data_IF_638403766510
#
_entry.id   IF_638403766510
#
_cell.length_a   1.000
_cell.length_b   1.000
_cell.length_c   1.000
_cell.angle_alpha   90.00
_cell.angle_beta   90.00
_cell.angle_gamma   90.00
#
_symmetry.space_group_name_H-M   'P 1'
#
loop_
_entity.id
_entity.type
_entity.pdbx_description
1 polymer ?
#
# COMPACT_ATOMS: atom_id res chain seq x y z
N UNK A 1 -26.01 -8.33 -20.97
CA UNK A 1 -27.50 -7.51 -20.38
C UNK A 1 -26.89 -6.76 -19.44
N UNK A 2 -27.17 -5.65 -19.42
CA UNK A 2 -27.34 -3.99 -18.35
C UNK A 2 -26.24 -3.25 -18.49
N UNK A 3 -26.59 -1.90 -18.75
CA UNK A 3 -25.35 -0.78 -19.10
C UNK A 3 -26.51 0.12 -18.98
N UNK A 4 -25.69 1.15 -17.43
CA UNK A 4 -26.72 2.19 -17.27
C UNK A 4 -25.49 3.06 -16.54
N UNK A 5 -25.19 3.96 -16.29
CA UNK A 5 -25.35 5.39 -17.18
C UNK A 5 -23.70 6.18 -17.50
N UNK A 6 -24.29 6.35 -18.75
CA UNK A 6 -23.29 7.82 -19.19
C UNK A 6 -24.42 8.53 -19.15
N UNK A 7 -23.90 10.24 -19.45
CA UNK A 7 -24.87 10.97 -19.30
C UNK A 7 -24.70 12.29 -18.25
N UNK A 8 -23.47 13.23 -18.01
CA UNK A 8 -23.66 14.25 -18.39
C UNK A 8 -22.20 14.65 -18.13
N UNK A 9 -22.27 15.48 -19.75
CA UNK A 9 -21.08 15.82 -20.40
C UNK A 9 -21.40 17.26 -20.07
N UNK A 10 -20.39 18.40 -19.66
CA UNK A 10 -20.27 19.73 -20.19
C UNK A 10 -19.87 20.59 -19.50
N UNK A 11 -18.33 20.85 -19.76
CA UNK A 11 -16.84 21.63 -19.99
C UNK A 11 -17.35 23.23 -19.77
N UNK A 12 -16.48 23.24 -18.59
CA UNK A 12 -15.17 24.94 -18.60
C UNK A 12 -15.29 26.35 -18.76
N UNK A 13 -14.71 26.33 -17.77
CA UNK A 13 -13.80 27.52 -17.32
C UNK A 13 -14.66 28.97 -17.53
N UNK A 14 -14.22 29.85 -16.43
CA UNK A 14 -13.22 30.64 -16.46
C UNK A 14 -13.39 31.57 -14.92
N UNK A 15 -12.13 31.20 -14.28
CA UNK A 15 -11.48 32.47 -13.28
C UNK A 15 -13.22 33.55 -12.61
N UNK A 16 -12.25 33.87 -11.30
CA UNK A 16 -11.85 35.03 -10.96
C UNK A 16 -12.66 36.32 -10.67
N UNK A 17 -12.67 36.85 -9.46
CA UNK A 17 -12.79 38.49 -8.71
C UNK A 17 -14.28 38.95 -8.45
N UNK A 18 -13.72 38.70 -7.08
CA UNK A 18 -14.88 38.94 -6.18
C UNK A 18 -14.81 40.73 -6.34
N UNK A 19 -15.96 41.54 -6.58
CA UNK A 19 -16.29 42.72 -6.20
C UNK A 19 -17.78 42.88 -5.67
N UNK A 20 -17.63 44.27 -4.33
CA UNK A 20 -18.96 44.32 -4.01
C UNK A 20 -19.79 45.39 -4.50
N UNK A 21 -20.85 45.07 -4.44
CA UNK A 21 -22.17 46.24 -4.96
C UNK A 21 -23.43 46.49 -3.73
N UNK A 22 -23.41 47.67 -2.93
CA UNK A 22 -24.78 47.78 -1.86
C UNK A 22 -25.86 48.27 -2.90
N UNK A 23 -26.75 47.64 -2.69
CA UNK A 23 -28.06 48.74 -3.19
C UNK A 23 -29.64 48.09 -2.05
N UNK A 24 -29.59 49.35 -1.70
CA UNK A 24 -30.57 49.44 -0.59
C UNK A 24 -32.16 49.38 -1.14
N UNK A 25 -33.22 49.17 -0.50
CA UNK A 25 -34.77 49.46 -0.93
C UNK A 25 -35.32 48.49 -2.01
N UNK A 26 -36.29 47.29 -1.60
CA UNK A 26 -37.66 47.65 -1.66
C UNK A 26 -38.86 46.91 -0.63
N UNK A 27 -39.63 47.37 -0.87
CA UNK A 27 -40.74 47.01 0.46
C UNK A 27 -42.17 46.25 -0.30
N UNK A 28 -42.70 44.94 0.96
CA UNK A 28 -44.07 44.29 0.63
C UNK A 28 -43.84 43.12 -0.66
N UNK A 29 -44.21 41.99 0.18
CA UNK A 29 -45.39 41.90 0.20
C UNK A 29 -45.16 39.88 1.01
N UNK A 30 -46.06 39.84 1.53
CA UNK A 30 -46.60 39.01 2.30
C UNK A 30 -46.70 37.50 1.63
N UNK A 31 -46.98 36.58 2.46
CA UNK A 31 -47.66 35.17 2.25
C UNK A 31 -47.35 33.62 1.57
N UNK A 32 -47.06 32.91 1.94
CA UNK A 32 -47.25 31.14 2.05
C UNK A 32 -45.73 30.64 1.38
N UNK A 33 -44.94 29.92 1.92
CA UNK A 33 -44.84 28.16 2.34
C UNK A 33 -43.86 27.83 3.13
N UNK A 34 -44.66 26.83 3.45
CA UNK A 34 -43.53 25.79 4.05
C UNK A 34 -42.03 25.98 4.43
N UNK A 35 -41.43 25.91 5.03
CA UNK A 35 -39.87 26.24 5.29
C UNK A 35 -39.15 24.97 4.94
N UNK A 36 -39.04 24.03 3.92
CA UNK A 36 -38.06 23.27 3.24
C UNK A 36 -36.61 23.79 2.76
N UNK A 37 -36.05 24.78 4.09
CA UNK A 37 -34.52 25.20 3.47
C UNK A 37 -33.81 24.74 4.18
N UNK A 38 -33.26 23.91 3.78
CA UNK A 38 -32.12 23.13 4.79
C UNK A 38 -30.63 23.91 3.87
N UNK A 39 -30.17 24.98 4.74
CA UNK A 39 -29.57 25.83 4.40
C UNK A 39 -27.98 25.65 3.36
N UNK A 40 -27.85 25.93 2.37
CA UNK A 40 -26.54 25.63 1.65
C UNK A 40 -25.44 24.97 2.35
N UNK A 41 -25.04 25.71 3.33
CA UNK A 41 -24.55 25.72 4.65
C UNK A 41 -23.81 23.96 4.99
N UNK A 42 -25.06 23.26 5.54
CA UNK A 42 -25.36 22.19 5.77
C UNK A 42 -24.68 21.18 4.70
N UNK A 43 -25.28 21.42 3.59
CA UNK A 43 -24.61 19.95 2.80
C UNK A 43 -23.13 20.85 2.15
N UNK A 44 -22.19 21.80 2.58
CA UNK A 44 -21.60 22.28 2.27
C UNK A 44 -20.47 21.71 3.58
N UNK A 45 -20.85 21.21 4.31
CA UNK A 45 -20.06 21.55 5.45
C UNK A 45 -19.98 19.53 5.80
N UNK A 46 -21.30 19.00 5.35
CA UNK A 46 -21.31 17.77 4.95
C UNK A 46 -20.23 17.30 3.75
N UNK A 47 -19.71 18.00 2.79
CA UNK A 47 -19.10 17.85 1.44
C UNK A 47 -17.55 18.55 2.17
N UNK A 48 -17.39 19.05 2.93
CA UNK A 48 -15.74 19.23 3.75
C UNK A 48 -15.63 18.03 4.07
N UNK A 49 -16.70 17.70 5.31
CA UNK A 49 -15.80 16.77 6.32
C UNK A 49 -16.07 15.13 5.12
N UNK A 50 -16.74 14.91 4.59
CA UNK A 50 -16.38 13.94 3.95
C UNK A 50 -15.07 13.72 2.86
N UNK A 51 -14.78 14.90 2.31
CA UNK A 51 -13.75 14.99 2.00
C UNK A 51 -12.05 14.95 3.21
N UNK A 52 -12.13 15.72 3.74
CA UNK A 52 -11.60 15.34 5.17
C UNK A 52 -11.37 13.97 5.34
N UNK A 53 -12.45 13.45 5.55
CA UNK A 53 -12.37 12.08 6.13
C UNK A 53 -11.66 10.95 4.73
N UNK A 54 -12.22 11.33 3.52
CA UNK A 54 -11.00 10.49 2.61
C UNK A 54 -9.77 10.89 2.35
N UNK A 55 -9.42 12.27 2.43
CA UNK A 55 -7.87 12.43 2.57
C UNK A 55 -7.39 11.52 3.95
N UNK A 56 -8.21 11.96 5.41
CA UNK A 56 -7.31 11.00 6.02
C UNK A 56 -7.28 9.66 5.87
N UNK A 57 -8.37 9.15 5.64
CA UNK A 57 -7.57 7.60 4.67
C UNK A 57 -6.92 7.35 3.80
N UNK A 58 -6.65 7.85 3.05
CA UNK A 58 -5.55 8.13 2.01
C UNK A 58 -4.06 8.57 2.59
N UNK A 59 -3.94 9.03 3.66
CA UNK A 59 -2.90 9.45 4.42
C UNK A 59 -2.58 8.19 5.36
N UNK A 60 -3.68 7.78 5.88
CA UNK A 60 -3.50 6.36 6.69
C UNK A 60 -2.41 5.24 5.94
N UNK A 61 -3.08 5.14 4.53
CA UNK A 61 -2.88 4.47 4.02
C UNK A 61 -1.50 4.34 3.08
N UNK A 62 -1.14 5.53 2.78
CA UNK A 62 0.45 5.99 2.32
C UNK A 62 1.11 5.31 3.73
N UNK A 63 0.88 6.00 4.92
CA UNK A 63 1.59 5.95 5.82
C UNK A 63 1.85 4.05 6.30
N UNK A 64 0.89 3.58 5.87
CA UNK A 64 1.25 1.99 6.53
C UNK A 64 1.47 1.05 5.41
N UNK A 65 1.47 1.72 4.06
CA UNK A 65 2.63 1.00 2.76
C UNK A 65 4.28 1.80 2.80
N UNK A 66 3.93 2.94 3.57
CA UNK A 66 5.45 3.21 3.40
C UNK A 66 6.24 2.37 4.76
N UNK A 67 5.74 2.34 5.93
CA UNK A 67 5.88 1.11 7.02
C UNK A 67 5.96 0.10 6.37
N UNK A 68 5.57 -0.71 5.22
CA UNK A 68 5.45 -1.85 4.82
C UNK A 68 6.62 -2.09 4.16
N UNK A 69 6.97 -1.24 3.51
CA UNK A 69 8.26 -0.89 2.63
C UNK A 69 9.19 -0.91 3.57
N UNK A 70 9.60 0.12 4.00
CA UNK A 70 10.74 -0.20 5.04
C UNK A 70 11.20 -0.87 5.83
N UNK A 71 9.88 -1.65 6.47
CA UNK A 71 10.51 -2.91 7.13
C UNK A 71 11.03 -3.98 5.79
N UNK A 72 10.41 -3.73 4.91
CA UNK A 72 10.83 -5.19 3.72
C UNK A 72 11.82 -4.64 2.90
N UNK A 73 12.59 -3.34 2.81
CA UNK A 73 13.50 -3.08 2.59
C UNK A 73 14.72 -3.65 3.59
N UNK A 74 14.79 -3.30 5.11
CA UNK A 74 15.29 -3.49 6.30
C UNK A 74 15.87 -4.83 6.06
N UNK A 75 14.60 -5.91 5.94
CA UNK A 75 14.96 -7.01 5.69
C UNK A 75 15.45 -7.92 4.44
N UNK A 76 15.61 -7.60 3.38
CA UNK A 76 15.78 -7.63 2.09
C UNK A 76 17.74 -6.99 2.55
N UNK A 77 18.08 -6.71 3.51
CA UNK A 77 19.50 -6.18 3.56
C UNK A 77 19.84 -7.09 4.67
N UNK A 78 19.38 -7.98 5.42
CA UNK A 78 19.79 -9.02 5.83
C UNK A 78 20.26 -10.41 5.10
N UNK A 79 19.53 -10.52 3.90
CA UNK A 79 19.85 -11.44 2.93
C UNK A 79 21.34 -11.23 2.22
N UNK A 80 22.35 -11.55 2.13
CA UNK A 80 23.38 -11.44 1.46
C UNK A 80 23.41 -11.25 0.01
N UNK A 81 23.90 -10.51 -0.69
CA UNK A 81 24.19 -10.50 -1.98
C UNK A 81 25.58 -11.10 -2.56
N UNK A 82 25.39 -11.95 -3.28
CA UNK A 82 26.96 -12.61 -3.55
C UNK A 82 26.71 -12.55 -5.30
N UNK A 83 28.61 -12.34 -5.55
CA UNK A 83 28.36 -12.12 -7.27
C UNK A 83 28.23 -13.62 -7.54
N UNK A 84 27.57 -13.73 -9.04
CA UNK A 84 27.25 -14.92 -9.97
C UNK A 84 28.66 -15.72 -10.36
N UNK A 85 29.00 -16.50 -10.25
CA UNK A 85 30.11 -17.31 -10.91
C UNK A 85 29.97 -18.49 -11.77
N UNK A 86 30.08 -18.29 -13.13
CA UNK A 86 29.75 -19.44 -13.85
C UNK A 86 30.08 -20.75 -13.44
N UNK A 87 31.36 -20.95 -13.25
CA UNK A 87 31.96 -22.53 -12.68
C UNK A 87 30.99 -23.41 -11.37
N UNK A 88 31.11 -22.35 -10.58
CA UNK A 88 30.59 -22.87 -9.37
C UNK A 88 28.34 -22.92 -9.40
N UNK A 89 27.88 -21.83 -10.41
CA UNK A 89 26.78 -22.00 -10.33
C UNK A 89 25.78 -22.23 -11.67
N UNK A 90 26.65 -23.96 -12.02
CA UNK A 90 25.84 -23.74 -13.34
C UNK A 90 24.69 -24.82 -13.27
N UNK A 91 23.69 -24.66 -12.26
CA UNK A 91 22.04 -25.47 -12.17
C UNK A 91 21.28 -24.36 -12.81
N UNK A 92 21.18 -22.91 -13.02
CA UNK A 92 20.15 -22.03 -13.12
C UNK A 92 21.29 -20.55 -14.05
N UNK A 93 21.34 -20.69 -15.36
CA UNK A 93 22.31 -19.88 -16.07
C UNK A 93 20.85 -18.15 -16.14
N UNK A 94 19.88 -18.83 -15.77
CA UNK A 94 18.56 -16.88 -16.04
C UNK A 94 17.93 -16.53 -15.00
N UNK A 95 17.60 -15.09 -14.65
CA UNK A 95 17.11 -14.44 -14.22
C UNK A 95 15.43 -14.94 -14.29
N UNK A 96 14.77 -15.31 -13.96
CA UNK A 96 13.35 -15.57 -14.30
C UNK A 96 11.94 -14.30 -14.12
N UNK A 97 12.98 -13.23 -13.57
CA UNK A 97 11.83 -12.36 -13.19
C UNK A 97 11.95 -11.46 -14.46
N UNK A 98 13.72 -11.23 -15.20
CA UNK A 98 13.93 -10.09 -16.68
C UNK A 98 14.31 -10.71 -17.55
N UNK A 99 14.23 -12.60 -17.76
CA UNK A 99 14.25 -13.56 -18.65
C UNK A 99 16.04 -13.03 -19.17
N UNK A 100 16.81 -12.88 -18.02
CA UNK A 100 18.34 -12.80 -18.93
C UNK A 100 19.16 -13.05 -18.17
N UNK A 101 19.87 -14.28 -18.74
CA UNK A 101 21.38 -14.95 -18.55
C UNK A 101 22.07 -13.88 -17.21
N UNK A 102 22.35 -14.57 -16.49
CA UNK A 102 23.39 -14.44 -15.42
C UNK A 102 24.80 -14.26 -15.72
N UNK A 103 25.47 -13.08 -15.79
CA UNK A 103 27.14 -12.77 -16.32
C UNK A 103 27.92 -13.19 -15.11
N UNK A 104 29.13 -13.50 -15.15
CA UNK A 104 30.08 -13.35 -14.43
C UNK A 104 30.41 -12.03 -13.35
N UNK A 105 30.76 -11.98 -11.96
CA UNK A 105 30.27 -11.09 -11.37
C UNK A 105 29.01 -10.02 -11.26
N UNK A 106 27.78 -10.44 -11.77
CA UNK A 106 26.64 -10.01 -11.28
C UNK A 106 25.91 -10.15 -10.27
N UNK A 107 25.48 -9.30 -9.77
CA UNK A 107 24.84 -9.11 -8.03
C UNK A 107 23.59 -9.58 -8.23
N UNK A 108 23.76 -11.16 -8.05
CA UNK A 108 22.41 -12.05 -7.13
C UNK A 108 22.15 -12.07 -5.97
N UNK A 109 20.84 -12.67 -6.02
CA UNK A 109 20.35 -13.13 -4.24
C UNK A 109 19.97 -14.26 -4.54
N UNK A 110 20.05 -15.01 -3.69
CA UNK A 110 19.87 -16.42 -3.64
C UNK A 110 19.03 -15.94 -2.13
N UNK A 111 17.33 -16.50 -2.33
CA UNK A 111 16.45 -16.73 -1.34
C UNK A 111 16.74 -17.56 -0.43
N UNK A 112 16.32 -17.78 0.64
CA UNK A 112 16.22 -19.12 1.88
C UNK A 112 15.67 -20.49 1.12
N UNK A 113 14.78 -19.99 0.31
CA UNK A 113 14.19 -21.29 -0.63
C UNK A 113 15.07 -21.74 -1.71
N UNK A 114 16.52 -21.19 -2.00
CA UNK A 114 17.23 -21.32 -2.92
C UNK A 114 17.07 -21.29 -4.15
N UNK A 115 16.00 -20.24 -4.54
CA UNK A 115 16.20 -19.62 -6.15
C UNK A 115 17.03 -18.85 -5.91
N UNK A 116 17.20 -17.96 -7.13
CA UNK A 116 18.73 -17.20 -7.44
C UNK A 116 17.74 -16.25 -7.96
N UNK A 117 18.06 -15.09 -8.68
CA UNK A 117 17.69 -14.01 -9.04
C UNK A 117 18.72 -12.73 -9.31
N UNK A 118 18.75 -11.85 -10.32
CA UNK A 118 19.35 -10.68 -10.25
C UNK A 118 18.82 -10.23 -8.24
N UNK A 119 19.81 -9.37 -8.12
CA UNK A 119 19.46 -8.72 -6.78
C UNK A 119 18.42 -7.75 -7.02
N UNK A 120 18.93 -6.55 -8.02
CA UNK A 120 18.05 -5.66 -8.43
C UNK A 120 16.25 -5.87 -8.74
N UNK A 121 16.21 -7.24 -9.37
CA UNK A 121 14.97 -7.97 -10.03
C UNK A 121 14.22 -8.71 -8.82
N UNK A 122 14.54 -8.86 -7.56
CA UNK A 122 14.43 -9.83 -6.94
C UNK A 122 13.87 -8.83 -5.43
N UNK A 123 14.34 -7.45 -5.96
CA UNK A 123 14.24 -6.77 -4.42
C UNK A 123 13.28 -6.11 -4.83
N UNK A 124 12.73 -5.46 -6.43
CA UNK A 124 11.41 -5.05 -6.55
C UNK A 124 10.44 -5.40 -6.42
N UNK A 125 10.41 -7.00 -6.80
CA UNK A 125 9.66 -7.58 -6.81
C UNK A 125 9.11 -8.51 -5.25
N UNK A 126 9.97 -8.50 -4.71
CA UNK A 126 9.67 -8.66 -2.71
C UNK A 126 9.13 -7.15 -2.22
N UNK A 127 9.13 -6.30 -2.83
CA UNK A 127 8.28 -5.12 -2.54
C UNK A 127 6.76 -4.76 -2.61
N UNK A 128 6.46 -5.39 -3.81
CA UNK A 128 5.19 -5.82 -3.99
C UNK A 128 4.66 -6.83 -3.69
N UNK A 129 5.33 -8.29 -3.28
CA UNK A 129 5.17 -9.22 -3.17
C UNK A 129 6.08 -10.19 -2.51
N UNK A 130 6.31 -10.08 -0.83
CA UNK A 130 6.73 -10.98 -0.33
C UNK A 130 7.01 -12.20 -0.38
N UNK A 131 6.67 -13.41 -1.61
CA UNK A 131 7.07 -14.35 -1.90
C UNK A 131 7.98 -14.46 -3.14
N UNK A 132 8.45 -15.83 -3.17
CA UNK A 132 9.42 -16.38 -4.60
C UNK A 132 8.71 -16.42 -5.49
N UNK A 133 9.00 -16.21 -6.63
CA UNK A 133 8.27 -16.01 -7.76
C UNK A 133 8.24 -17.29 -8.43
N UNK A 134 8.74 -18.40 -7.83
CA UNK A 134 9.03 -19.52 -8.33
C UNK A 134 8.44 -20.61 -7.65
N UNK A 135 8.49 -20.52 -6.70
CA UNK A 135 7.81 -21.51 -5.41
C UNK A 135 6.46 -20.96 -4.56
N UNK A 136 6.28 -19.58 -4.53
CA UNK A 136 5.37 -18.78 -4.05
C UNK A 136 5.32 -18.44 -2.74
N UNK A 137 6.53 -19.35 -2.12
CA UNK A 137 6.60 -19.31 -0.29
C UNK A 137 7.15 -18.15 0.36
N UNK A 138 6.40 -17.81 1.08
CA UNK A 138 6.81 -16.54 2.41
C UNK A 138 8.33 -16.16 2.09
N UNK A 139 8.51 -15.38 1.83
CA UNK A 139 10.26 -15.13 2.53
C UNK A 139 10.10 -14.81 3.80
N UNK A 140 9.54 -14.18 4.73
CA UNK A 140 9.55 -14.61 6.09
C UNK A 140 9.68 -15.28 6.72
N UNK A 141 8.92 -16.44 6.17
CA UNK A 141 8.58 -17.87 6.87
C UNK A 141 9.89 -18.23 6.60
N UNK A 142 10.73 -18.54 5.47
CA UNK A 142 12.16 -18.93 5.23
C UNK A 142 13.17 -18.33 6.14
N UNK A 143 13.41 -17.11 6.18
CA UNK A 143 14.22 -16.08 6.92
C UNK A 143 13.72 -16.79 9.01
N UNK A 144 12.64 -16.60 9.16
CA UNK A 144 12.27 -16.99 10.61
C UNK A 144 12.47 -18.64 10.91
N UNK A 145 12.46 -19.45 9.77
CA UNK A 145 12.93 -20.99 9.81
C UNK A 145 14.52 -20.74 9.57
N UNK A 146 14.80 -19.84 9.33
CA UNK A 146 16.64 -20.05 9.54
C UNK A 146 16.89 -19.56 10.98
N UNK A 147 16.41 -18.68 10.95
CA UNK A 147 16.93 -17.91 12.51
C UNK A 147 16.43 -18.70 13.43
N UNK A 148 14.92 -19.76 13.56
CA UNK A 148 14.48 -20.54 14.27
C UNK A 148 15.46 -21.60 14.33
N UNK A 149 15.78 -22.42 13.13
CA UNK A 149 17.05 -23.73 13.03
C UNK A 149 18.12 -23.77 13.99
N UNK A 150 18.72 -21.96 13.76
CA UNK A 150 19.86 -21.51 15.08
C UNK A 150 19.40 -21.83 16.36
N UNK A 151 18.04 -21.27 16.50
CA UNK A 151 17.19 -21.41 18.06
C UNK A 151 16.82 -22.44 18.33
N UNK A 152 16.57 -23.53 17.66
CA UNK A 152 15.83 -24.22 17.88
C UNK A 152 16.30 -25.73 19.20
N UNK A 153 17.86 -25.20 19.78
CA UNK A 153 18.62 -25.82 20.97
C UNK A 153 18.04 -25.02 22.03
N UNK A 154 17.17 -23.84 21.99
CA UNK A 154 16.74 -22.87 23.44
C UNK A 154 15.32 -22.86 23.13
N UNK A 155 14.65 -23.18 24.40
CA UNK A 155 13.05 -22.93 24.38
C UNK A 155 12.31 -22.02 24.09
N UNK A 156 11.65 -21.70 22.52
CA UNK A 156 11.15 -20.90 22.62
C UNK A 156 9.72 -20.28 22.98
N UNK A 157 9.26 -20.83 23.81
CA UNK A 157 8.35 -20.47 24.62
C UNK A 157 7.95 -19.10 25.11
N UNK A 158 9.38 -18.02 24.99
CA UNK A 158 9.30 -16.72 25.43
C UNK A 158 9.28 -16.47 24.05
N UNK A 159 9.13 -16.41 23.22
CA UNK A 159 8.88 -16.10 21.30
C UNK A 159 7.49 -15.69 21.09
N UNK A 160 6.18 -16.78 21.44
CA UNK A 160 4.73 -16.73 21.33
C UNK A 160 4.49 -15.06 21.64
N UNK A 161 4.96 -14.01 20.98
CA UNK A 161 4.05 -13.02 21.00
C UNK A 161 2.55 -13.02 21.14
N UNK A 162 1.53 -13.74 21.72
CA UNK A 162 0.35 -13.50 21.57
C UNK A 162 -0.62 -12.13 21.83
N UNK A 163 -0.47 -11.96 20.53
CA UNK A 163 -1.10 -10.73 20.06
C UNK A 163 -2.86 -10.94 20.69
N UNK A 164 -3.62 -10.63 21.89
CA UNK A 164 -4.25 -10.15 21.70
C UNK A 164 -5.82 -10.68 21.61
N UNK A 165 -6.29 -11.61 21.79
CA UNK A 165 -7.60 -11.83 21.81
C UNK A 165 -8.38 -11.73 23.37
N UNK A 166 -8.41 -10.91 24.47
CA UNK A 166 -9.10 -11.26 25.39
C UNK A 166 -10.40 -10.03 24.96
N UNK A 167 -11.25 -10.36 23.93
CA UNK A 167 -12.24 -9.62 24.18
C UNK A 167 -13.56 -10.07 25.51
N UNK A 168 -13.22 -9.32 26.74
CA UNK A 168 -14.38 -9.55 27.43
C UNK A 168 -15.09 -7.95 27.38
N UNK A 169 -16.41 -8.81 26.79
CA UNK A 169 -17.81 -7.91 27.21
C UNK A 169 -18.47 -8.89 27.36
N UNK A 170 -19.12 -8.46 28.79
CA UNK A 170 -19.97 -8.56 29.53
C UNK A 170 -21.68 -9.72 28.57
N UNK A 171 -22.12 -10.62 29.10
CA UNK A 171 -23.35 -11.04 29.74
C UNK A 171 -24.27 -10.14 29.85
#
# INVERSE_FOLDING_TARGET
MGNCLSEYFGNNSNNSHERLGDDSNRTLRENHRDNRNVPTSYVNELYINSQAAIQQQQLENEIQEQKRRARITGLLEQIPIEKYDEITMSHCDECTICMMEFTNNTDIRTLPCKHIYHSECIDDWLLRTFACPMCMTPVDSSILTSFTANIAGSDLSSISCNSARIGTSLR
#
